data_IF_327759577721
#
_entry.id   IF_327759577721
#
_cell.length_a   1.000
_cell.length_b   1.000
_cell.length_c   1.000
_cell.angle_alpha   90.00
_cell.angle_beta   90.00
_cell.angle_gamma   90.00
#
_symmetry.space_group_name_H-M   'P 1'
#
loop_
_entity.id
_entity.type
_entity.pdbx_description
1 polymer ?
#
# COMPACT_ATOMS: atom_id res chain seq x y z
N UNK A 1 -3.77 -10.98 -22.31
CA UNK A 1 -3.61 -11.14 -21.23
C UNK A 1 -1.98 -10.64 -20.42
N UNK A 2 -1.91 -9.60 -20.42
CA UNK A 2 -0.76 -9.19 -19.66
C UNK A 2 -1.55 -7.92 -18.38
N UNK A 3 -2.07 -7.87 -17.32
CA UNK A 3 -1.71 -7.14 -16.63
C UNK A 3 -0.81 -7.03 -16.14
N UNK A 4 0.32 -6.09 -15.91
CA UNK A 4 1.44 -5.71 -15.43
C UNK A 4 0.86 -5.76 -14.22
N UNK A 5 0.96 -6.14 -13.01
CA UNK A 5 0.05 -5.76 -11.95
C UNK A 5 1.13 -4.92 -11.27
N UNK A 6 0.49 -3.54 -10.50
CA UNK A 6 1.19 -2.77 -9.90
C UNK A 6 1.91 -2.99 -8.71
N UNK A 7 3.15 -2.50 -8.27
CA UNK A 7 3.66 -2.99 -7.63
C UNK A 7 3.26 -1.86 -6.13
N UNK A 8 2.24 -2.25 -5.22
CA UNK A 8 1.76 -1.38 -4.09
C UNK A 8 2.83 -1.69 -2.78
N UNK A 9 2.64 -1.10 -2.03
CA UNK A 9 3.36 -1.13 -0.16
C UNK A 9 2.83 -2.44 0.22
N UNK A 10 1.82 -3.36 0.24
CA UNK A 10 0.83 -4.25 0.54
C UNK A 10 1.39 -5.19 -0.38
N UNK A 11 2.07 -5.24 -1.39
CA UNK A 11 2.56 -6.43 -2.59
C UNK A 11 1.90 -5.85 -3.69
N UNK A 12 2.19 -6.71 -4.77
CA UNK A 12 1.60 -6.56 -5.65
C UNK A 12 -0.15 -6.55 -6.27
N UNK A 13 -0.83 -5.95 -7.14
CA UNK A 13 -1.83 -5.76 -7.47
C UNK A 13 -1.70 -6.12 -8.52
N UNK A 14 -2.98 -7.47 -9.01
CA UNK A 14 -2.68 -8.13 -9.87
C UNK A 14 -3.93 -8.23 -10.30
N UNK A 15 -5.15 -8.24 -9.39
CA UNK A 15 -6.67 -8.28 -9.85
C UNK A 15 -7.24 -7.29 -10.82
N UNK A 16 -8.09 -7.13 -11.57
CA UNK A 16 -8.92 -5.74 -12.04
C UNK A 16 -10.34 -6.29 -11.57
N UNK A 17 -10.57 -4.73 -11.29
CA UNK A 17 -11.86 -4.67 -10.26
C UNK A 17 -12.48 -3.13 -11.75
N UNK A 18 -13.36 -4.18 -12.19
CA UNK A 18 -14.06 -3.46 -13.74
C UNK A 18 -15.63 -3.71 -13.30
N UNK A 19 -16.71 -2.50 -14.05
CA UNK A 19 -17.63 -3.19 -14.64
C UNK A 19 -18.41 -1.92 -14.90
N UNK A 20 -19.57 -1.42 -15.78
CA UNK A 20 -19.96 -0.81 -16.23
C UNK A 20 -21.18 0.17 -15.32
N UNK A 21 -20.93 1.31 -15.43
CA UNK A 21 -22.07 2.12 -14.95
C UNK A 21 -22.30 2.91 -15.60
N UNK A 22 -23.93 3.85 -15.22
CA UNK A 22 -24.18 4.81 -16.25
C UNK A 22 -23.90 6.15 -16.20
N UNK A 23 -23.91 6.90 -17.59
CA UNK A 23 -23.24 8.12 -17.68
C UNK A 23 -23.09 9.42 -16.48
N UNK A 24 -24.71 9.10 -15.96
CA UNK A 24 -24.72 10.73 -15.01
C UNK A 24 -23.89 9.95 -13.39
N UNK A 25 -23.99 8.38 -13.19
CA UNK A 25 -22.96 8.24 -12.29
C UNK A 25 -22.14 8.27 -12.48
N UNK A 26 -21.11 8.21 -13.80
CA UNK A 26 -19.90 8.18 -13.94
C UNK A 26 -19.33 9.63 -13.84
N UNK A 27 -19.90 10.56 -14.25
CA UNK A 27 -19.62 11.94 -14.16
C UNK A 27 -19.65 12.58 -12.69
N UNK A 28 -21.18 12.01 -11.87
CA UNK A 28 -20.64 12.28 -10.57
C UNK A 28 -19.39 11.62 -10.01
N UNK A 29 -19.21 10.19 -10.01
CA UNK A 29 -17.70 9.86 -9.91
C UNK A 29 -16.73 10.31 -9.87
N UNK A 30 -16.56 11.11 -11.23
CA UNK A 30 -15.13 11.88 -11.90
C UNK A 30 -15.14 12.99 -10.79
N UNK A 31 -16.48 13.91 -10.55
CA UNK A 31 -16.66 15.10 -9.93
C UNK A 31 -16.08 14.58 -8.25
N UNK A 32 -16.49 13.56 -7.62
CA UNK A 32 -16.31 12.71 -6.59
C UNK A 32 -14.25 12.61 -6.19
N UNK A 33 -14.07 11.98 -7.60
CA UNK A 33 -12.70 12.17 -7.43
C UNK A 33 -12.06 13.20 -7.40
N UNK A 34 -12.01 14.07 -7.94
CA UNK A 34 -11.53 15.18 -8.30
C UNK A 34 -11.67 15.87 -6.46
N UNK A 35 -12.88 16.01 -6.06
CA UNK A 35 -13.13 16.69 -5.08
C UNK A 35 -12.09 15.98 -3.96
N UNK A 36 -12.01 14.84 -4.13
CA UNK A 36 -10.42 13.87 -2.91
C UNK A 36 -9.31 14.00 -3.18
N UNK A 37 -8.97 14.94 -4.97
CA UNK A 37 -7.81 14.59 -5.12
C UNK A 37 -6.98 13.32 -5.50
N UNK A 38 -7.90 12.61 -6.02
CA UNK A 38 -7.26 11.32 -6.49
C UNK A 38 -8.11 10.68 -7.63
N UNK A 39 -7.17 9.79 -8.44
CA UNK A 39 -7.64 8.92 -9.61
C UNK A 39 -8.37 7.93 -9.29
N UNK A 40 -9.46 7.26 -10.19
CA UNK A 40 -10.81 6.76 -9.94
C UNK A 40 -10.21 5.41 -9.92
N UNK A 41 -9.08 4.84 -10.32
CA UNK A 41 -9.00 3.73 -9.68
C UNK A 41 -8.68 3.64 -7.94
N UNK A 42 -7.54 4.75 -7.70
CA UNK A 42 -6.79 4.67 -6.59
C UNK A 42 -8.90 4.84 -5.38
N UNK A 43 -9.69 5.61 -5.92
CA UNK A 43 -11.43 5.78 -4.90
C UNK A 43 -12.01 4.24 -4.77
N UNK A 44 -11.93 3.55 -6.27
CA UNK A 44 -12.01 2.64 -6.24
C UNK A 44 -12.05 1.27 -5.76
N UNK A 45 -10.77 1.34 -5.33
CA UNK A 45 -9.83 0.64 -4.48
C UNK A 45 -10.11 0.76 -2.98
N UNK A 46 -10.02 1.76 -2.96
CA UNK A 46 -10.32 2.41 -1.11
C UNK A 46 -11.66 1.95 -0.87
N UNK A 47 -12.92 2.37 -1.79
CA UNK A 47 -14.22 1.82 -1.49
C UNK A 47 -13.84 0.22 -1.27
N UNK A 48 -13.58 -0.40 -1.77
CA UNK A 48 -13.69 -2.17 -1.85
C UNK A 48 -13.13 -2.18 -0.71
N UNK A 49 -11.92 -1.88 -0.08
CA UNK A 49 -10.98 -2.05 0.97
C UNK A 49 -11.87 -1.85 2.31
N UNK A 50 -12.28 -0.77 2.13
CA UNK A 50 -13.10 0.05 3.28
C UNK A 50 -14.56 -1.73 3.34
N UNK A 51 -15.26 -1.72 2.46
CA UNK A 51 -15.77 -2.96 2.16
C UNK A 51 -15.65 -4.09 3.17
N UNK A 52 -14.46 -4.63 2.48
CA UNK A 52 -13.76 -5.82 2.87
C UNK A 52 -13.25 -6.13 4.01
N UNK A 53 -12.43 -5.04 4.41
CA UNK A 53 -11.73 -4.62 5.73
C UNK A 53 -11.89 -4.21 6.62
N UNK A 54 -13.04 -3.27 6.72
CA UNK A 54 -13.18 -1.89 7.07
C UNK A 54 -11.98 -0.51 7.30
N UNK A 55 -10.99 -0.76 6.56
CA UNK A 55 -10.41 0.26 6.23
C UNK A 55 -9.77 0.59 5.11
N UNK A 56 -9.47 1.73 4.79
CA UNK A 56 -9.02 2.29 2.99
C UNK A 56 -7.80 1.24 2.39
N UNK A 57 -7.49 1.34 1.73
CA UNK A 57 -6.10 0.79 1.27
C UNK A 57 -4.52 1.49 1.48
N UNK A 58 -5.10 2.79 1.66
CA UNK A 58 -3.86 3.67 1.86
C UNK A 58 -3.84 4.10 3.23
N UNK A 59 -4.93 3.89 4.46
CA UNK A 59 -4.32 3.55 5.69
C UNK A 59 -3.41 1.81 6.08
N UNK A 60 -4.53 0.90 5.30
CA UNK A 60 -3.74 -0.06 5.34
C UNK A 60 -1.68 0.39 4.89
N UNK A 61 -1.58 0.69 3.99
CA UNK A 61 -0.34 1.26 3.22
C UNK A 61 0.14 1.47 4.42
N UNK A 62 -0.18 2.83 5.06
CA UNK A 62 0.55 3.94 6.54
C UNK A 62 0.44 2.83 7.30
N UNK A 63 -0.75 2.05 8.17
CA UNK A 63 -0.14 1.11 9.32
C UNK A 63 1.48 0.50 8.79
N UNK A 64 1.07 -0.18 7.88
CA UNK A 64 2.39 -0.95 7.56
C UNK A 64 3.49 -0.14 7.51
N UNK A 65 4.02 0.82 6.63
CA UNK A 65 5.28 1.24 7.09
C UNK A 65 5.20 1.74 8.22
N UNK A 66 4.76 2.12 9.22
CA UNK A 66 4.68 2.36 10.42
C UNK A 66 5.29 1.04 11.38
N UNK A 67 4.14 0.06 10.85
CA UNK A 67 4.81 -1.27 11.55
C UNK A 67 6.25 -1.00 11.34
N UNK A 68 6.09 -1.46 10.07
CA UNK A 68 8.08 -1.49 9.37
C UNK A 68 9.03 -0.80 9.74
N UNK A 69 8.65 0.66 9.85
CA UNK A 69 9.65 1.63 10.75
C UNK A 69 9.84 0.97 11.95
N UNK A 70 8.92 0.72 13.02
CA UNK A 70 8.74 0.33 14.01
C UNK A 70 10.18 -1.16 13.83
N UNK A 71 9.90 -1.92 13.28
CA UNK A 71 10.45 -3.11 12.89
C UNK A 71 11.94 -2.78 12.80
N UNK A 72 12.68 -1.55 12.04
CA UNK A 72 13.78 -1.08 11.61
C UNK A 72 14.08 -0.80 13.07
N UNK A 73 13.37 0.14 13.70
CA UNK A 73 14.20 1.08 14.90
C UNK A 73 14.76 -0.40 16.26
N UNK A 74 14.10 -1.22 16.43
CA UNK A 74 13.99 -2.62 17.18
C UNK A 74 15.38 -3.30 16.75
N UNK A 75 15.26 -3.80 15.43
CA UNK A 75 16.57 -4.39 15.04
C UNK A 75 17.91 -3.37 14.90
N UNK A 76 18.07 -2.44 15.12
CA UNK A 76 19.06 -0.87 14.83
C UNK A 76 19.51 -0.83 16.23
N UNK A 77 18.33 -1.20 17.58
CA UNK A 77 18.78 -1.50 18.81
C UNK A 77 19.15 -2.38 19.31
N UNK A 78 18.63 -3.68 18.91
CA UNK A 78 19.02 -4.71 18.84
C UNK A 78 20.66 -4.96 18.56
N UNK A 79 21.32 -4.83 17.23
CA UNK A 79 22.35 -4.75 16.62
C UNK A 79 23.40 -3.95 17.36
N UNK A 80 22.51 -2.65 18.02
CA UNK A 80 23.55 -1.66 18.67
C UNK A 80 24.74 -1.15 17.78
N UNK A 81 25.52 0.05 18.73
CA UNK A 81 26.57 0.58 17.81
C UNK A 81 27.95 0.02 16.96
N UNK A 82 27.37 -1.08 17.89
CA UNK A 82 28.73 -2.11 17.56
C UNK A 82 28.37 -3.47 15.75
N UNK A 83 28.62 -2.55 14.81
CA UNK A 83 28.72 -3.57 13.79
C UNK A 83 29.76 -5.20 14.43
N UNK A 84 29.20 -5.96 14.33
CA UNK A 84 29.87 -7.49 14.67
C UNK A 84 31.34 -7.05 14.48
N UNK A 85 32.56 -7.40 15.47
CA UNK A 85 33.95 -7.91 15.08
C UNK A 85 33.72 -8.84 14.11
N UNK A 86 34.59 -8.62 13.11
CA UNK A 86 34.91 -9.29 12.09
C UNK A 86 35.38 -10.55 12.95
N UNK A 87 35.57 -11.75 13.02
CA UNK A 87 36.45 -12.49 14.10
C UNK A 87 37.87 -12.74 13.37
N UNK A 88 38.68 -11.86 13.56
CA UNK A 88 39.57 -11.78 13.56
C UNK A 88 40.28 -13.58 13.35
N UNK A 89 40.20 -14.24 12.25
CA UNK A 89 40.88 -15.61 12.68
C UNK A 89 42.18 -16.01 12.09
N UNK A 90 42.80 -16.17 13.66
CA UNK A 90 43.58 -16.82 13.38
C UNK A 90 43.53 -18.10 12.91
N UNK A 91 44.51 -18.62 12.47
CA UNK A 91 45.54 -19.21 12.48
C UNK A 91 46.37 -19.38 11.33
#
# INVERSE_FOLDING_TARGET
MFARGIAGPLGKLTCDAKTKIDELTHDLWLQHCSQRGQDTAGVLRDCIYVLVHGKSYRQMVVEKINHDDKRIDALAKLIGPFGAPESMGGV
#
